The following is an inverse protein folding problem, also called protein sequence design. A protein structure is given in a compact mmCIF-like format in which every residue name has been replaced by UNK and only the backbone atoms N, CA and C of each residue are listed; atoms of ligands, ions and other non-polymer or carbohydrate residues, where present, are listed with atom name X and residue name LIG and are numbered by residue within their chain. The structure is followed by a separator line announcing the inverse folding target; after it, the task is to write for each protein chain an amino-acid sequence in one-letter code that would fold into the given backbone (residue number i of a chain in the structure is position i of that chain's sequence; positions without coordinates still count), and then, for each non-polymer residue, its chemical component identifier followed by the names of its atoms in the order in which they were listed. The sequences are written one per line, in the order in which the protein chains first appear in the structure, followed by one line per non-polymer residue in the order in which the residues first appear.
data_IF_000647370850
#
_entry.id   IF_000647370850
#
_cell.length_a   1.000
_cell.length_b   1.000
_cell.length_c   1.000
_cell.angle_alpha   90.00
_cell.angle_beta   90.00
_cell.angle_gamma   90.00
#
_symmetry.space_group_name_H-M   'P 1'
#
loop_
_entity.id
_entity.type
_entity.pdbx_description
1 polymer ?
#
# COMPACT_ATOMS: atom_id res chain seq x y z
N UNK A 1 -6.31 22.93 10.92
CA UNK A 1 -6.74 23.86 12.28
C UNK A 1 -5.48 24.39 12.89
N UNK A 2 -5.79 25.37 13.88
CA UNK A 2 -4.77 26.54 14.25
C UNK A 2 -3.48 26.12 15.27
N UNK A 3 -2.49 26.69 15.08
CA UNK A 3 -1.57 26.54 15.72
C UNK A 3 -2.35 27.77 17.56
N UNK A 4 -1.86 27.21 18.21
CA UNK A 4 -2.71 28.35 19.33
C UNK A 4 -1.51 28.94 20.52
N UNK A 5 -0.59 28.57 20.42
CA UNK A 5 0.75 29.44 20.88
C UNK A 5 0.21 31.23 20.54
N UNK A 6 0.39 31.72 21.76
CA UNK A 6 -0.44 33.12 21.92
C UNK A 6 0.06 33.80 20.25
N UNK A 7 -1.49 34.15 19.56
CA UNK A 7 -1.28 34.85 18.51
C UNK A 7 -0.99 34.19 17.12
N UNK A 8 -0.75 33.15 17.55
CA UNK A 8 -0.38 32.52 15.98
C UNK A 8 -1.51 31.91 14.92
N UNK A 9 -1.71 32.35 14.31
CA UNK A 9 -2.41 31.89 13.04
C UNK A 9 -2.39 31.14 11.83
N UNK A 10 -0.94 30.51 11.53
CA UNK A 10 -1.08 30.21 11.17
C UNK A 10 -1.10 28.89 10.12
N UNK A 11 -1.64 28.83 9.54
CA UNK A 11 -2.01 26.93 8.69
C UNK A 11 -1.44 26.25 8.52
N UNK A 12 -0.63 25.27 8.94
CA UNK A 12 0.54 24.69 8.72
C UNK A 12 0.17 23.58 8.08
N UNK A 13 0.07 23.72 6.76
CA UNK A 13 0.18 22.84 5.38
C UNK A 13 0.94 21.82 5.02
N UNK A 14 2.45 21.93 5.54
CA UNK A 14 3.24 21.53 4.47
C UNK A 14 4.43 21.27 5.98
N UNK A 15 5.67 20.24 5.52
CA UNK A 15 6.59 20.13 6.42
C UNK A 15 7.58 21.17 6.32
N UNK A 16 7.71 21.92 5.25
CA UNK A 16 8.89 22.78 5.33
C UNK A 16 8.38 24.37 6.42
N UNK A 17 6.81 24.32 5.96
CA UNK A 17 6.00 25.54 6.85
C UNK A 17 5.95 25.16 8.26
N UNK A 18 6.20 23.44 8.77
CA UNK A 18 6.04 22.94 9.97
C UNK A 18 7.37 23.55 10.93
N UNK A 19 8.55 23.42 9.95
CA UNK A 19 10.10 23.53 10.64
C UNK A 19 9.93 24.67 10.52
N UNK A 20 9.84 25.74 9.46
CA UNK A 20 10.20 27.04 9.51
C UNK A 20 9.52 27.64 11.07
N UNK A 21 8.16 27.20 11.12
CA UNK A 21 7.26 27.75 11.90
C UNK A 21 7.35 27.77 13.58
N UNK A 22 8.32 25.77 13.43
CA UNK A 22 8.93 25.56 14.91
C UNK A 22 10.08 26.50 15.02
N UNK A 23 11.23 26.83 14.08
CA UNK A 23 11.81 27.83 14.12
C UNK A 23 11.42 29.41 14.89
N UNK A 24 10.00 29.52 14.24
CA UNK A 24 10.22 30.78 14.95
C UNK A 24 9.16 30.98 16.70
N UNK A 25 9.30 29.71 17.42
CA UNK A 25 9.17 29.01 18.58
C UNK A 25 10.62 29.06 19.53
N UNK A 26 10.59 30.12 19.99
CA UNK A 26 11.66 29.72 20.92
C UNK A 26 11.57 28.06 21.70
N UNK A 27 12.78 27.40 21.18
CA UNK A 27 12.46 25.88 22.07
C UNK A 27 12.35 25.17 23.43
N UNK A 28 12.33 26.93 23.97
CA UNK A 28 12.98 26.78 25.55
C UNK A 28 11.99 26.31 26.33
N UNK A 29 10.43 25.84 25.73
CA UNK A 29 9.72 25.15 26.10
C UNK A 29 8.98 23.95 25.50
N UNK A 30 9.31 22.78 25.47
CA UNK A 30 9.68 21.66 24.58
C UNK A 30 8.37 21.00 24.93
N UNK A 31 7.30 21.79 24.97
CA UNK A 31 5.60 21.60 24.99
C UNK A 31 4.69 21.51 23.81
N UNK A 32 3.89 20.55 23.59
CA UNK A 32 2.71 20.56 23.00
C UNK A 32 1.29 21.51 23.15
N UNK A 33 1.02 22.15 22.58
CA UNK A 33 -0.22 23.43 22.45
C UNK A 33 -1.44 23.17 21.75
N UNK A 34 -1.46 21.93 21.20
CA UNK A 34 -2.74 21.56 20.32
C UNK A 34 -3.97 21.78 20.78
N UNK A 35 -4.83 22.20 21.00
CA UNK A 35 -6.29 21.87 21.42
C UNK A 35 -7.04 20.87 21.04
N UNK A 36 -7.27 20.11 22.10
CA UNK A 36 -8.04 18.53 22.34
C UNK A 36 -6.63 17.37 21.67
N UNK A 37 -5.45 17.53 22.23
CA UNK A 37 -3.96 16.64 22.10
C UNK A 37 -4.19 16.17 23.39
N UNK A 38 -3.94 14.71 23.40
CA UNK A 38 -3.96 14.17 25.27
C UNK A 38 -3.06 14.45 25.63
N UNK A 39 -1.38 15.44 24.87
CA UNK A 39 -0.08 15.92 25.89
C UNK A 39 -0.37 17.12 26.18
N UNK A 40 -1.18 17.71 25.68
CA UNK A 40 -0.78 19.55 25.82
C UNK A 40 -0.69 19.70 27.11
N UNK A 41 0.45 20.83 27.24
CA UNK A 41 0.97 21.37 28.24
C UNK A 41 2.32 20.08 28.39
N UNK A 42 2.17 19.06 28.04
CA UNK A 42 3.83 17.95 28.35
C UNK A 42 4.75 18.08 28.11
N UNK A 43 6.08 18.77 28.68
CA UNK A 43 7.28 18.33 28.47
C UNK A 43 7.58 17.26 27.44
N UNK A 44 8.63 17.24 26.20
CA UNK A 44 8.68 16.52 25.49
C UNK A 44 10.20 16.47 25.36
N UNK A 45 10.72 15.31 25.20
CA UNK A 45 12.05 14.71 26.13
C UNK A 45 13.23 15.66 25.04
N UNK A 46 12.91 16.01 23.99
CA UNK A 46 13.93 16.97 22.81
C UNK A 46 12.82 17.22 21.93
N UNK A 47 13.87 18.15 20.93
CA UNK A 47 12.78 19.29 19.84
C UNK A 47 12.67 18.32 18.44
N UNK A 48 13.27 16.91 18.60
CA UNK A 48 13.04 16.09 18.05
C UNK A 48 12.02 15.30 18.13
N UNK A 49 11.52 14.66 19.04
CA UNK A 49 9.96 14.00 19.81
C UNK A 49 8.64 15.39 19.88
N UNK A 50 9.40 16.30 20.08
CA UNK A 50 8.40 17.73 19.94
C UNK A 50 7.65 17.99 18.15
N UNK A 51 8.45 17.79 17.04
CA UNK A 51 8.29 18.17 15.73
C UNK A 51 7.54 16.50 15.60
N UNK A 52 8.14 15.46 15.84
CA UNK A 52 7.31 14.08 15.35
C UNK A 52 5.52 14.32 15.83
N UNK A 53 5.72 14.59 17.19
CA UNK A 53 4.42 14.48 18.13
C UNK A 53 3.75 15.77 17.02
N UNK A 54 3.61 16.84 17.00
CA UNK A 54 3.26 18.09 16.24
C UNK A 54 3.22 17.36 14.32
N UNK A 55 3.56 17.02 14.04
CA UNK A 55 3.57 16.54 12.75
C UNK A 55 2.21 15.44 12.54
N UNK A 56 1.91 15.02 13.38
CA UNK A 56 0.82 14.16 13.46
C UNK A 56 -0.98 15.21 13.59
N UNK A 57 -0.59 16.08 14.23
CA UNK A 57 -2.06 17.51 14.08
C UNK A 57 -1.83 17.63 12.68
N UNK A 58 -0.81 18.30 11.72
CA UNK A 58 -0.61 19.03 10.96
C UNK A 58 -1.79 17.82 9.42
N UNK A 59 -1.25 16.66 9.95
CA UNK A 59 -1.92 15.57 8.75
C UNK A 59 -1.09 15.77 7.52
N UNK A 60 0.34 16.05 7.97
CA UNK A 60 1.60 16.49 6.89
C UNK A 60 1.98 15.01 6.70
N UNK A 61 2.17 14.39 5.77
CA UNK A 61 2.52 13.16 5.50
C UNK A 61 3.70 13.15 3.76
N UNK A 62 4.93 13.71 4.57
CA UNK A 62 6.06 13.87 3.78
C UNK A 62 6.84 12.40 3.29
N UNK A 63 6.74 11.71 4.21
CA UNK A 63 7.66 10.30 3.52
C UNK A 63 5.77 9.21 2.19
N UNK A 64 5.89 9.88 0.88
CA UNK A 64 5.35 9.21 0.27
C UNK A 64 5.45 7.98 0.16
N UNK A 65 5.02 6.37 -0.36
CA UNK A 65 5.40 5.63 -1.17
C UNK A 65 5.93 5.40 -2.38
N UNK A 66 6.78 4.85 -2.93
CA UNK A 66 6.86 4.89 -4.52
C UNK A 66 5.82 3.63 -5.18
N UNK A 67 5.28 2.70 -4.34
CA UNK A 67 4.71 1.55 -4.99
C UNK A 67 3.40 1.84 -4.98
N UNK A 68 2.83 2.54 -3.87
CA UNK A 68 1.49 2.64 -3.40
C UNK A 68 1.03 4.52 -3.28
N UNK A 69 -0.27 4.71 -2.98
CA UNK A 69 -0.93 6.14 -2.56
C UNK A 69 -0.50 6.26 -1.30
N UNK A 70 -0.26 5.01 -0.59
CA UNK A 70 0.10 5.40 1.10
C UNK A 70 1.38 6.39 1.08
N UNK A 71 0.67 7.25 2.41
CA UNK A 71 2.46 8.67 3.10
C UNK A 71 1.91 8.17 4.51
N UNK A 72 2.96 8.51 5.00
CA UNK A 72 3.57 8.22 6.16
C UNK A 72 4.01 10.02 6.77
N UNK A 73 3.73 10.29 8.16
CA UNK A 73 4.26 11.32 9.14
C UNK A 73 5.55 11.31 9.05
N UNK A 74 6.24 9.92 9.63
CA UNK A 74 7.69 9.48 9.50
C UNK A 74 8.38 8.26 8.52
N UNK A 75 9.68 8.71 8.75
CA UNK A 75 10.09 7.97 7.82
C UNK A 75 10.59 6.51 8.09
N UNK A 76 10.87 6.09 9.41
CA UNK A 76 10.68 4.63 9.98
C UNK A 76 9.36 3.88 9.51
N UNK A 77 8.27 4.62 10.13
CA UNK A 77 6.99 4.46 9.23
C UNK A 77 7.05 3.56 8.05
N UNK A 78 7.52 4.37 6.67
CA UNK A 78 7.47 4.22 5.45
C UNK A 78 8.29 2.66 5.14
N UNK A 79 9.32 3.08 5.84
CA UNK A 79 10.82 1.94 5.76
C UNK A 79 10.48 0.69 6.15
N UNK A 80 9.56 0.40 7.33
CA UNK A 80 8.65 -0.85 7.37
C UNK A 80 8.12 -1.18 6.13
N UNK A 81 7.17 -0.14 6.26
CA UNK A 81 6.08 -0.52 5.09
C UNK A 81 6.67 -0.99 3.90
N UNK A 82 7.54 -0.24 3.34
CA UNK A 82 8.60 -1.06 1.95
C UNK A 82 8.80 -2.48 2.25
N UNK A 83 9.40 -3.31 3.11
CA UNK A 83 9.31 -4.44 4.12
C UNK A 83 8.13 -5.21 3.72
N UNK A 84 6.98 -4.81 3.52
CA UNK A 84 5.61 -5.36 3.44
C UNK A 84 5.54 -5.22 1.78
N UNK A 85 5.87 -4.55 0.82
CA UNK A 85 5.86 -5.03 -0.24
C UNK A 85 6.67 -5.82 -0.95
N UNK A 86 7.92 -5.84 -0.27
CA UNK A 86 8.66 -6.81 -0.56
C UNK A 86 8.59 -8.07 -0.58
N UNK A 87 7.34 -8.84 0.53
CA UNK A 87 6.98 -10.15 0.86
C UNK A 87 5.37 -10.09 -0.01
N UNK A 88 4.77 -9.25 -0.39
CA UNK A 88 3.77 -9.08 -1.08
C UNK A 88 4.12 -9.23 -2.57
N UNK A 89 5.14 -8.37 -2.98
CA UNK A 89 5.50 -8.41 -4.45
C UNK A 89 5.78 -10.23 -4.93
N UNK A 90 6.40 -11.01 -3.98
CA UNK A 90 7.20 -12.01 -4.07
C UNK A 90 5.76 -12.99 -4.25
N UNK A 91 4.65 -13.03 -3.29
CA UNK A 91 3.11 -13.48 -3.57
C UNK A 91 3.05 -13.14 -4.39
N UNK A 92 2.39 -11.48 -5.13
CA UNK A 92 1.98 -11.30 -6.47
C UNK A 92 2.46 -12.29 -7.50
N UNK A 93 3.84 -12.27 -7.76
CA UNK A 93 4.42 -12.84 -8.66
C UNK A 93 4.48 -14.10 -8.64
N UNK A 94 4.27 -14.95 -7.38
CA UNK A 94 3.69 -16.48 -7.42
C UNK A 94 2.50 -16.74 -7.80
N UNK A 95 1.55 -15.78 -7.52
CA UNK A 95 0.23 -15.87 -7.88
C UNK A 95 -0.08 -15.56 -9.83
N UNK A 96 0.51 -14.78 -10.58
CA UNK A 96 1.30 -14.41 -11.50
C UNK A 96 1.66 -15.58 -12.23
N UNK A 97 2.87 -16.09 -11.90
CA UNK A 97 3.62 -17.23 -12.79
C UNK A 97 2.32 -18.27 -12.60
N UNK A 98 1.37 -18.67 -11.76
CA UNK A 98 0.75 -19.67 -11.38
C UNK A 98 -0.23 -19.88 -12.57
N UNK A 99 -1.15 -18.34 -12.75
CA UNK A 99 -1.93 -18.36 -13.52
C UNK A 99 -1.46 -18.39 -15.12
N UNK A 100 -0.20 -17.80 -15.41
CA UNK A 100 0.30 -18.05 -16.35
C UNK A 100 0.65 -19.71 -17.12
N UNK A 101 1.57 -20.79 -15.97
CA UNK A 101 1.48 -21.76 -16.09
C UNK A 101 0.38 -22.48 -16.26
N UNK A 102 -1.01 -22.26 -15.56
CA UNK A 102 -2.33 -22.89 -16.09
C UNK A 102 -2.67 -22.28 -17.33
N UNK A 103 -3.06 -21.27 -17.84
CA UNK A 103 -3.13 -21.08 -19.05
C UNK A 103 -2.92 -21.49 -19.86
N UNK A 104 -1.14 -21.91 -20.56
CA UNK A 104 -0.17 -22.50 -20.94
C UNK A 104 -0.70 -23.89 -20.84
N UNK A 105 -1.32 -24.52 -19.71
CA UNK A 105 -1.48 -26.20 -19.97
C UNK A 105 -2.95 -26.26 -20.14
N UNK A 106 -4.23 -25.46 -20.35
CA UNK A 106 -5.03 -25.06 -20.94
C UNK A 106 -5.14 -25.04 -22.35
N UNK A 107 -4.11 -24.32 -22.93
CA UNK A 107 -3.73 -24.18 -24.36
C UNK A 107 -3.33 -25.26 -24.91
N UNK A 108 -2.25 -25.90 -24.04
CA UNK A 108 -2.22 -27.48 -24.54
C UNK A 108 -3.29 -28.78 -24.59
N UNK A 109 -4.27 -28.55 -23.32
CA UNK A 109 -5.23 -29.19 -23.09
C UNK A 109 -6.37 -29.42 -24.23
N UNK A 110 -6.96 -28.15 -24.76
CA UNK A 110 -7.86 -27.78 -25.79
C UNK A 110 -6.93 -28.36 -27.27
N UNK A 111 -5.95 -28.19 -27.32
CA UNK A 111 -5.15 -28.83 -28.56
C UNK A 111 -4.98 -30.64 -28.39
N UNK A 112 -5.44 -31.18 -27.44
CA UNK A 112 -5.30 -32.63 -27.28
C UNK A 112 -6.54 -32.58 -27.27
N UNK A 113 -8.19 -32.14 -26.83
CA UNK A 113 -9.51 -32.52 -27.03
C UNK A 113 -9.91 -32.69 -28.29
N UNK A 114 -8.96 -31.82 -29.24
CA UNK A 114 -9.53 -31.92 -30.66
C UNK A 114 -9.14 -32.68 -31.68
N UNK A 115 -7.78 -33.99 -30.82
CA UNK A 115 -7.42 -35.05 -31.69
C UNK A 115 -7.33 -36.56 -30.78
N UNK A 116 -8.25 -35.97 -29.96
CA UNK A 116 -8.48 -37.41 -29.15
C UNK A 116 -9.76 -38.27 -28.89
N UNK A 117 -9.80 -39.53 -29.21
CA UNK A 117 -10.86 -40.14 -29.13
C UNK A 117 -12.23 -39.85 -27.71
N UNK A 118 -13.01 -40.22 -27.82
CA UNK A 118 -14.39 -40.19 -27.16
C UNK A 118 -13.89 -39.95 -25.55
N UNK A 119 -13.57 -41.80 -25.46
CA UNK A 119 -13.21 -41.08 -23.72
C UNK A 119 -12.09 -40.85 -23.44
N UNK A 120 -11.70 -40.52 -23.91
CA UNK A 120 -10.63 -39.87 -23.47
C UNK A 120 -10.63 -38.03 -23.77
N UNK A 121 -11.29 -38.01 -24.62
CA UNK A 121 -11.84 -36.40 -24.72
C UNK A 121 -13.00 -35.63 -23.74
N UNK A 122 -13.87 -36.62 -22.97
CA UNK A 122 -14.29 -36.58 -22.04
C UNK A 122 -13.39 -35.88 -20.94
N UNK A 123 -12.55 -36.73 -20.68
CA UNK A 123 -11.66 -36.32 -19.32
C UNK A 123 -10.79 -35.60 -19.54
N UNK A 124 -10.38 -35.11 -20.90
CA UNK A 124 -9.90 -33.91 -20.77
C UNK A 124 -10.57 -32.36 -20.38
N UNK A 125 -11.67 -32.70 -21.47
CA UNK A 125 -12.79 -31.42 -21.36
C UNK A 125 -12.65 -31.16 -19.52
N UNK A 126 -13.62 -32.00 -18.64
CA UNK A 126 -13.14 -31.87 -17.07
C UNK A 126 -11.83 -31.33 -16.86
N UNK A 127 -10.99 -31.69 -17.04
CA UNK A 127 -10.02 -30.92 -16.79
C UNK A 127 -9.65 -29.56 -17.12
N UNK A 128 -9.95 -29.67 -18.13
CA UNK A 128 -9.84 -28.21 -18.86
C UNK A 128 -10.99 -26.96 -17.69
N UNK A 129 -12.01 -28.05 -17.27
CA UNK A 129 -13.30 -27.11 -16.82
C UNK A 129 -12.33 -26.64 -15.19
N UNK A 130 -11.92 -27.93 -15.17
CA UNK A 130 -11.33 -27.55 -13.39
C UNK A 130 -9.63 -26.82 -13.12
N UNK A 131 -9.09 -26.60 -14.66
CA UNK A 131 -7.72 -25.71 -15.07
C UNK A 131 -8.39 -24.35 -14.78
N UNK A 132 -9.65 -24.21 -15.66
CA UNK A 132 -10.37 -22.59 -15.59
C UNK A 132 -10.71 -22.37 -14.33
N UNK A 133 -11.62 -23.29 -13.56
CA UNK A 133 -11.87 -22.91 -12.25
C UNK A 133 -11.12 -22.55 -11.06
N UNK A 134 -9.93 -23.14 -11.29
CA UNK A 134 -8.55 -23.01 -10.42
C UNK A 134 -8.07 -21.52 -10.85
N UNK A 135 -8.16 -21.13 -12.41
CA UNK A 135 -7.65 -20.08 -12.67
C UNK A 135 -8.26 -19.00 -11.88
N UNK A 136 -9.80 -18.65 -11.97
CA UNK A 136 -10.38 -18.02 -11.76
C UNK A 136 -10.49 -17.67 -9.92
N UNK A 137 -10.43 -18.58 -9.70
CA UNK A 137 -10.14 -18.80 -8.01
C UNK A 137 -8.39 -17.83 -7.59
N UNK A 138 -7.64 -18.55 -8.24
CA UNK A 138 -6.07 -17.37 -8.74
C UNK A 138 -6.65 -16.01 -9.02
N UNK A 139 -6.69 -15.74 -10.19
CA UNK A 139 -7.47 -14.73 -10.64
C UNK A 139 -7.80 -13.98 -9.78
N UNK A 140 -8.62 -14.14 -8.83
CA UNK A 140 -9.83 -13.45 -7.42
C UNK A 140 -9.12 -13.11 -6.36
N UNK A 141 -7.97 -13.98 -6.27
CA UNK A 141 -6.79 -14.02 -4.75
C UNK A 141 -5.60 -12.96 -5.51
N UNK A 142 -5.28 -12.85 -6.68
CA UNK A 142 -4.67 -11.54 -7.40
C UNK A 142 -5.05 -10.13 -7.27
N UNK A 143 -6.75 -10.03 -7.37
CA UNK A 143 -7.18 -8.70 -7.42
C UNK A 143 -7.45 -8.53 -6.02
N UNK A 144 -7.70 -9.51 -4.95
CA UNK A 144 -8.14 -9.28 -3.87
C UNK A 144 -6.49 -8.55 -2.87
N UNK A 145 -5.50 -8.79 -3.25
CA UNK A 145 -4.22 -8.57 -3.21
C UNK A 145 -3.82 -7.20 -3.47
N UNK A 146 -4.13 -6.86 -4.69
CA UNK A 146 -3.67 -5.30 -5.53
C UNK A 146 -5.09 -4.22 -4.86
N UNK A 147 -6.03 -5.04 -4.84
CA UNK A 147 -6.97 -3.81 -3.85
C UNK A 147 -6.64 -3.55 -2.69
N UNK A 148 -5.82 -4.48 -1.89
CA UNK A 148 -5.59 -4.43 -0.70
C UNK A 148 -4.17 -3.43 -0.63
N UNK A 149 -3.38 -3.16 -1.73
CA UNK A 149 -2.26 -2.42 -1.66
C UNK A 149 -2.62 -1.23 -2.11
N UNK A 150 -3.62 -0.96 -2.74
CA UNK A 150 -3.97 0.52 -3.40
C UNK A 150 -3.73 0.34 -4.86
N UNK A 151 -3.22 -0.74 -5.16
CA UNK A 151 -2.62 -0.58 -6.92
C UNK A 151 -3.82 -0.41 -7.70
N UNK A 152 -4.02 0.30 -8.82
CA UNK A 152 -4.56 0.97 -9.85
C UNK A 152 -4.32 -0.19 -11.10
N UNK A 153 -4.94 -0.39 -11.86
CA UNK A 153 -5.16 -1.02 -12.92
C UNK A 153 -4.38 -0.78 -14.25
N UNK A 154 -3.29 0.50 -13.82
CA UNK A 154 -2.14 0.97 -14.65
C UNK A 154 -0.80 0.82 -13.64
N UNK A 155 -0.59 -0.14 -12.59
CA UNK A 155 0.31 -0.52 -12.20
C UNK A 155 0.99 -1.45 -12.69
N UNK A 156 2.39 -2.52 -12.86
CA UNK A 156 2.84 -3.16 -13.38
C UNK A 156 2.30 -4.48 -13.20
N UNK A 157 1.48 -4.69 -12.31
CA UNK A 157 0.35 -5.61 -11.34
C UNK A 157 -1.07 -5.72 -12.40
N UNK A 158 -1.05 -4.59 -12.41
CA UNK A 158 -2.35 -4.06 -13.33
C UNK A 158 -2.68 -4.98 -14.57
N UNK A 159 -1.39 -5.13 -15.32
CA UNK A 159 -1.64 -5.67 -16.63
C UNK A 159 -1.87 -7.56 -16.60
N UNK A 160 -1.62 -8.01 -15.91
CA UNK A 160 -2.26 -9.45 -15.65
C UNK A 160 -3.44 -9.67 -15.24
N UNK A 161 -4.50 -8.58 -14.79
CA UNK A 161 -5.84 -8.58 -14.47
C UNK A 161 -6.49 -8.40 -15.82
N UNK A 162 -6.28 -8.24 -16.96
CA UNK A 162 -7.03 -7.75 -18.21
C UNK A 162 -7.87 -8.69 -18.26
N UNK A 163 -8.97 -8.87 -18.79
CA UNK A 163 -10.45 -9.28 -18.99
C UNK A 163 -9.90 -9.96 -20.64
#
# INVERSE_FOLDING_TARGET
MDCSWENCKEKLESSEKLKAHLEKHDFTDLKCYWIGCTRYGEQQPNKYALVAHVKKHSGDRPFKCKECPKSYTRGDALSKHMKYHKQSDKEIESLVNSIYYLEKRISVLESKVIVSNFDKKNALKRLNVCSNNFIEIVKEELKNKLKRQNLDKNSFWGRFLKD
#
